data_IF_199766079471
#
_entry.id   IF_199766079471
#
_cell.length_a   1.000
_cell.length_b   1.000
_cell.length_c   1.000
_cell.angle_alpha   90.00
_cell.angle_beta   90.00
_cell.angle_gamma   90.00
#
_symmetry.space_group_name_H-M   'P 1'
#
loop_
_entity.id
_entity.type
_entity.pdbx_description
1 polymer ?
#
# COMPACT_ATOMS: atom_id res chain seq x y z
N UNK A 1 -2.52 -9.10 17.10
CA UNK A 1 -2.53 -8.52 18.28
C UNK A 1 -3.48 -9.34 19.39
N UNK A 2 -4.70 -8.41 19.26
CA UNK A 2 -5.87 -9.66 19.90
C UNK A 2 -6.54 -9.64 18.66
N UNK A 3 -6.45 -8.88 17.98
CA UNK A 3 -7.58 -8.49 16.22
C UNK A 3 -6.80 -9.41 15.19
N UNK A 4 -5.68 -8.53 15.00
CA UNK A 4 -4.69 -8.88 14.09
C UNK A 4 -4.20 -9.91 13.88
N UNK A 5 -4.17 -10.94 13.10
CA UNK A 5 -3.59 -12.35 12.41
C UNK A 5 -2.28 -11.80 11.64
N UNK A 6 -1.79 -12.93 11.14
CA UNK A 6 -0.66 -12.62 10.20
C UNK A 6 -1.23 -12.59 8.61
N UNK A 7 -0.80 -12.22 7.68
CA UNK A 7 -0.99 -11.97 6.65
C UNK A 7 -0.89 -13.80 6.21
N UNK A 8 -2.06 -14.42 4.79
CA UNK A 8 -1.33 -15.19 4.02
C UNK A 8 -1.03 -14.59 3.40
N UNK A 9 0.62 -14.64 3.03
CA UNK A 9 1.32 -14.01 2.43
C UNK A 9 1.48 -15.09 0.96
N UNK A 10 2.03 -14.94 -0.47
CA UNK A 10 2.10 -15.95 -1.04
C UNK A 10 3.56 -16.42 -1.11
N UNK A 11 3.81 -17.55 -1.86
CA UNK A 11 5.94 -17.70 -1.77
C UNK A 11 6.27 -16.67 -2.58
N UNK A 12 7.48 -15.56 -2.50
CA UNK A 12 8.50 -15.07 -2.62
C UNK A 12 8.94 -15.03 -3.85
N UNK A 13 9.00 -16.37 -4.06
CA UNK A 13 10.06 -16.92 -5.40
C UNK A 13 8.82 -17.10 -6.55
N UNK A 14 7.75 -16.66 -6.31
CA UNK A 14 6.65 -16.98 -7.38
C UNK A 14 7.20 -15.28 -8.10
N UNK A 15 7.78 -14.15 -7.65
CA UNK A 15 7.95 -12.77 -7.94
C UNK A 15 9.24 -12.66 -8.38
N UNK A 16 10.30 -13.47 -8.27
CA UNK A 16 11.54 -13.54 -8.70
C UNK A 16 12.22 -13.11 -10.20
N UNK A 17 13.29 -11.94 -10.09
CA UNK A 17 13.42 -11.59 -11.48
C UNK A 17 14.95 -12.36 -11.31
N UNK A 18 13.96 -13.94 -12.22
CA UNK A 18 14.61 -15.12 -12.53
C UNK A 18 16.09 -14.62 -13.25
N UNK A 19 15.87 -14.11 -14.18
CA UNK A 19 16.74 -13.30 -15.59
C UNK A 19 17.97 -12.90 -15.27
N UNK A 20 18.30 -12.56 -14.06
CA UNK A 20 19.97 -12.15 -13.02
C UNK A 20 20.15 -13.17 -12.96
N UNK A 21 20.28 -14.77 -12.73
CA UNK A 21 20.74 -16.09 -12.72
C UNK A 21 21.19 -15.98 -13.92
N UNK A 22 19.87 -16.06 -15.13
CA UNK A 22 20.04 -16.78 -16.36
C UNK A 22 21.25 -15.88 -17.05
N UNK A 23 21.26 -14.06 -17.09
CA UNK A 23 21.90 -13.51 -17.96
C UNK A 23 22.87 -13.03 -17.55
N UNK A 24 23.30 -12.55 -15.75
CA UNK A 24 24.27 -11.72 -14.95
C UNK A 24 23.65 -10.80 -14.15
N UNK A 25 24.44 -9.89 -13.63
CA UNK A 25 24.44 -8.58 -12.89
C UNK A 25 24.24 -7.47 -13.71
N UNK A 26 23.24 -6.76 -13.59
CA UNK A 26 23.04 -5.58 -14.16
C UNK A 26 21.76 -5.85 -15.82
N UNK A 27 21.52 -6.81 -15.69
CA UNK A 27 20.51 -6.89 -16.69
C UNK A 27 18.92 -6.64 -16.50
N UNK A 28 18.59 -5.91 -17.51
CA UNK A 28 17.12 -5.93 -18.01
C UNK A 28 16.71 -4.38 -17.81
N UNK A 29 15.49 -3.96 -18.12
CA UNK A 29 15.15 -2.29 -17.82
C UNK A 29 13.66 -2.57 -16.90
N UNK A 30 14.00 -3.13 -16.12
CA UNK A 30 12.31 -3.57 -15.08
C UNK A 30 12.05 -2.33 -14.85
N UNK A 31 10.77 -2.37 -14.14
CA UNK A 31 9.91 -1.18 -13.46
C UNK A 31 9.60 -1.67 -12.73
N UNK A 32 10.83 -1.60 -10.70
CA UNK A 32 10.96 -2.60 -9.98
C UNK A 32 9.50 -2.63 -9.18
N UNK A 33 8.75 -1.22 -9.20
CA UNK A 33 7.79 -1.03 -8.30
C UNK A 33 6.46 -2.21 -8.97
N UNK A 34 6.45 -2.41 -10.27
CA UNK A 34 5.29 -3.14 -11.00
C UNK A 34 5.46 -5.11 -9.79
N UNK A 35 6.26 -5.27 -9.54
CA UNK A 35 6.62 -6.54 -8.76
C UNK A 35 6.26 -6.64 -7.65
N UNK A 36 6.31 -5.31 -6.87
CA UNK A 36 5.30 -4.91 -6.13
C UNK A 36 3.78 -4.92 -5.89
N UNK A 37 3.61 -4.55 -7.19
CA UNK A 37 2.27 -4.25 -7.41
C UNK A 37 1.72 -5.82 -7.83
N UNK A 38 2.45 -6.33 -7.95
CA UNK A 38 1.69 -8.49 -8.21
C UNK A 38 1.80 -9.01 -7.23
N UNK A 39 2.99 -8.70 -6.35
CA UNK A 39 3.01 -9.25 -5.23
C UNK A 39 1.82 -8.58 -3.69
N UNK A 40 1.42 -7.50 -4.08
CA UNK A 40 0.30 -6.83 -3.33
C UNK A 40 -1.10 -6.91 -4.02
N UNK A 41 -1.34 -7.41 -5.21
CA UNK A 41 -2.25 -8.28 -5.94
C UNK A 41 -2.98 -9.19 -4.68
N UNK A 42 -1.97 -10.17 -4.69
CA UNK A 42 -2.05 -12.01 -4.17
C UNK A 42 -2.27 -11.72 -2.99
N UNK A 43 -1.37 -11.03 -2.09
CA UNK A 43 -1.96 -10.39 -0.86
C UNK A 43 -3.34 -10.09 -0.65
N UNK A 44 -3.72 -8.57 -1.38
CA UNK A 44 -5.40 -8.44 -1.41
C UNK A 44 -6.37 -10.25 -2.06
N UNK A 45 -5.99 -10.94 -2.73
CA UNK A 45 -6.30 -11.94 -3.14
C UNK A 45 -6.62 -13.00 -2.05
N UNK A 46 -5.73 -12.95 -1.18
CA UNK A 46 -5.84 -14.19 -0.10
C UNK A 46 -5.97 -13.55 1.12
N UNK A 47 -6.04 -11.80 1.35
CA UNK A 47 -6.71 -11.22 2.60
C UNK A 47 -7.64 -10.36 1.95
N UNK A 48 -8.72 -10.87 1.79
CA UNK A 48 -10.20 -10.28 0.89
C UNK A 48 -10.37 -8.82 1.72
N UNK A 49 -10.45 -9.01 2.87
CA UNK A 49 -11.16 -8.18 3.29
C UNK A 49 -10.18 -7.55 4.75
N UNK A 50 -8.70 -7.67 4.67
CA UNK A 50 -7.82 -7.58 5.72
C UNK A 50 -6.66 -6.55 5.39
N UNK A 51 -6.27 -6.62 3.58
CA UNK A 51 -5.16 -5.98 3.58
C UNK A 51 -6.03 -4.64 2.57
N UNK A 52 -5.41 -3.47 2.57
CA UNK A 52 -5.78 -2.37 1.71
C UNK A 52 -4.53 -1.52 1.02
N UNK A 53 -5.23 -1.17 -0.01
CA UNK A 53 -3.95 -0.02 -0.48
C UNK A 53 -4.60 1.73 -0.39
N UNK A 54 -3.55 2.33 -0.32
CA UNK A 54 -4.53 3.92 -0.38
C UNK A 54 -3.20 4.58 -1.67
N UNK A 55 -3.63 5.93 -2.05
CA UNK A 55 -2.54 6.28 -2.95
C UNK A 55 -3.41 7.79 -2.57
N UNK A 56 -2.69 8.98 -2.65
CA UNK A 56 -3.21 10.28 -3.17
C UNK A 56 -3.29 10.34 -4.36
N UNK A 57 -4.61 9.71 -5.75
CA UNK A 57 -4.35 9.69 -6.68
C UNK A 57 -2.79 9.37 -7.81
N UNK A 58 -2.27 8.50 -7.24
CA UNK A 58 -0.91 7.72 -7.47
C UNK A 58 -0.91 6.13 -7.76
N UNK A 59 -1.64 5.15 -7.48
CA UNK A 59 -1.39 4.10 -7.11
C UNK A 59 -0.86 3.86 -8.17
N UNK A 60 -1.74 3.82 -9.79
CA UNK A 60 -1.44 3.66 -11.13
C UNK A 60 0.03 4.31 -11.37
N UNK A 61 0.50 5.51 -10.94
CA UNK A 61 1.47 6.10 -11.51
C UNK A 61 2.29 5.54 -10.60
N UNK A 62 2.78 5.09 -9.35
CA UNK A 62 3.75 4.37 -9.01
C UNK A 62 3.92 2.71 -8.84
N UNK A 63 2.89 2.39 -9.95
CA UNK A 63 3.18 1.30 -10.57
C UNK A 63 2.67 -0.09 -10.00
N UNK A 64 1.40 -0.04 -9.14
CA UNK A 64 1.10 -1.01 -8.20
C UNK A 64 -0.67 -1.20 -8.83
N UNK A 65 -0.90 -0.61 -9.78
CA UNK A 65 -2.34 -0.80 -10.73
C UNK A 65 -2.65 -2.82 -10.83
N UNK A 66 -1.06 -3.39 -10.89
CA UNK A 66 -1.77 -5.14 -10.67
C UNK A 66 -2.79 -5.11 -9.97
N UNK A 67 -3.38 -4.60 -8.66
CA UNK A 67 -4.47 -4.87 -8.10
C UNK A 67 -5.31 -4.59 -8.66
N UNK A 68 -6.06 -4.16 -9.34
CA UNK A 68 -7.11 -3.72 -10.32
C UNK A 68 -7.86 -4.89 -10.87
N UNK A 69 -6.56 -6.04 -11.15
CA UNK A 69 -7.12 -7.69 -11.40
C UNK A 69 -7.97 -8.18 -10.43
N UNK A 70 -7.74 -8.03 -8.80
CA UNK A 70 -8.60 -8.92 -7.98
C UNK A 70 -9.58 -7.17 -6.75
N UNK A 71 -9.23 -6.69 -7.24
CA UNK A 71 -10.38 -5.46 -6.65
C UNK A 71 -10.52 -3.92 -7.58
N UNK A 72 -10.93 -3.24 -6.83
CA UNK A 72 -11.59 -1.98 -7.72
C UNK A 72 -10.90 -0.81 -6.72
N UNK A 73 -10.70 0.57 -7.14
CA UNK A 73 -10.90 2.18 -6.82
C UNK A 73 -12.06 2.22 -5.68
N UNK A 74 -12.27 2.08 -4.60
CA UNK A 74 -13.25 2.45 -3.81
C UNK A 74 -13.99 3.83 -4.21
N UNK A 75 -15.31 3.67 -4.92
CA UNK A 75 -15.61 5.00 -5.21
C UNK A 75 -17.40 4.87 -5.09
N UNK A 76 -17.41 6.18 -4.02
CA UNK A 76 -18.64 5.95 -3.56
C UNK A 76 -19.81 7.97 -3.59
N UNK A 77 -19.07 8.35 -4.75
CA UNK A 77 -19.66 9.16 -5.62
C UNK A 77 -20.57 8.94 -7.10
N UNK A 78 -20.82 10.12 -7.55
CA UNK A 78 -21.18 9.65 -9.05
C UNK A 78 -20.36 8.92 -10.05
N UNK A 79 -21.13 8.17 -10.65
CA UNK A 79 -20.91 7.51 -11.71
C UNK A 79 -21.24 7.61 -12.77
N UNK A 80 -20.64 8.06 -14.15
CA UNK A 80 -21.03 8.70 -15.07
C UNK A 80 -20.82 8.25 -16.56
N UNK A 81 -19.83 7.01 -16.97
CA UNK A 81 -19.99 6.56 -18.09
C UNK A 81 -18.78 5.53 -17.51
N UNK A 82 -18.91 4.35 -18.21
CA UNK A 82 -18.22 3.22 -18.16
C UNK A 82 -16.85 3.40 -19.45
N UNK A 83 -16.89 4.19 -20.13
CA UNK A 83 -15.58 4.74 -20.80
C UNK A 83 -14.44 5.81 -20.22
N UNK A 84 -15.40 6.02 -18.75
CA UNK A 84 -13.95 6.68 -17.71
C UNK A 84 -13.89 6.43 -16.34
N UNK A 85 -15.10 5.50 -16.21
CA UNK A 85 -14.90 4.81 -14.79
C UNK A 85 -14.68 3.49 -14.50
N UNK A 86 -13.58 3.69 -15.06
CA UNK A 86 -12.42 2.15 -14.88
C UNK A 86 -12.17 1.93 -13.55
N UNK A 87 -12.12 0.46 -13.25
CA UNK A 87 -11.20 -0.21 -12.22
C UNK A 87 -12.01 0.49 -11.10
N UNK A 88 -13.29 0.95 -11.02
CA UNK A 88 -14.20 1.69 -9.86
C UNK A 88 -15.28 1.01 -9.49
N UNK A 89 -15.47 0.61 -8.27
CA UNK A 89 -16.44 0.37 -7.86
C UNK A 89 -17.27 0.78 -6.02
N UNK A 90 -18.12 0.82 -5.80
CA UNK A 90 -19.22 1.37 -4.37
C UNK A 90 -18.10 -0.01 -3.44
N UNK A 91 -17.38 -0.52 -3.54
CA UNK A 91 -16.40 -1.46 -2.67
C UNK A 91 -15.43 -1.92 -3.46
N UNK A 92 -14.18 -1.50 -2.84
CA UNK A 92 -12.98 -2.38 -2.93
C UNK A 92 -11.78 -1.64 -1.83
N UNK A 93 -10.91 -2.06 -2.23
CA UNK A 93 -9.86 -2.90 -1.31
C UNK A 93 -8.38 -1.19 -1.58
N UNK A 94 -8.49 -0.86 -3.06
CA UNK A 94 -7.74 0.44 -3.15
C UNK A 94 -8.98 1.70 -2.75
N UNK A 95 -8.28 2.86 -2.39
CA UNK A 95 -8.97 4.30 -1.98
C UNK A 95 -8.12 5.14 -2.27
N UNK A 96 -8.50 6.06 -3.47
CA UNK A 96 -7.84 6.83 -3.48
C UNK A 96 -8.28 8.20 -3.33
N UNK A 97 -7.28 9.36 -2.73
CA UNK A 97 -8.73 10.83 -2.62
C UNK A 97 -6.59 11.76 -2.84
N UNK A 98 -7.01 12.86 -3.95
CA UNK A 98 -5.73 13.76 -3.74
C UNK A 98 -5.00 14.31 -2.60
N UNK A 99 -4.44 13.56 -1.38
CA UNK A 99 -4.28 14.46 -0.02
C UNK A 99 -3.23 12.96 0.50
N UNK A 100 -2.08 13.30 1.08
CA UNK A 100 -1.43 12.71 1.85
C UNK A 100 -2.08 12.56 3.08
N UNK A 101 -2.40 13.44 3.71
CA UNK A 101 -3.22 13.95 5.30
C UNK A 101 -4.24 11.76 5.06
N UNK A 102 -5.02 12.03 4.10
CA UNK A 102 -6.02 10.97 4.02
C UNK A 102 -5.56 9.84 4.01
N UNK A 103 -4.53 9.70 3.25
CA UNK A 103 -3.92 8.10 2.76
C UNK A 103 -3.35 7.73 4.27
N UNK A 104 -2.39 8.67 4.81
CA UNK A 104 -1.83 8.10 6.10
C UNK A 104 -3.18 8.41 7.01
N UNK A 105 -3.81 8.96 7.28
CA UNK A 105 -4.62 9.22 8.61
C UNK A 105 -5.77 7.86 8.50
N UNK A 106 -5.98 7.43 6.98
CA UNK A 106 -6.59 5.92 6.96
C UNK A 106 -6.30 4.92 7.47
N UNK A 107 -5.17 4.53 6.44
CA UNK A 107 -3.98 4.06 6.84
C UNK A 107 -3.60 3.54 8.75
N UNK A 108 -3.17 4.64 9.25
CA UNK A 108 -2.78 4.50 10.75
C UNK A 108 -4.12 3.63 11.58
N UNK A 109 -5.08 4.91 10.70
CA UNK A 109 -6.49 4.01 11.99
C UNK A 109 -6.49 2.34 11.17
N UNK A 110 -6.45 2.27 9.56
CA UNK A 110 -6.81 0.57 9.42
C UNK A 110 -5.83 -0.25 10.18
N UNK A 111 -4.71 0.27 10.38
CA UNK A 111 -3.62 -0.90 11.44
C UNK A 111 -3.91 -0.64 12.92
N UNK A 112 -4.69 0.11 13.36
CA UNK A 112 -4.92 0.70 14.63
C UNK A 112 -6.15 -0.24 14.86
N UNK A 113 -7.01 -0.89 13.97
CA UNK A 113 -8.15 -1.79 14.20
C UNK A 113 -7.52 -3.12 13.89
N UNK A 114 -6.44 -3.51 13.87
CA UNK A 114 -5.92 -4.78 13.50
C UNK A 114 -5.98 -5.29 12.30
N UNK A 115 -5.95 -4.40 10.86
CA UNK A 115 -5.57 -5.13 9.52
C UNK A 115 -4.54 -4.77 8.92
N UNK A 116 -4.33 -4.75 7.49
CA UNK A 116 -2.72 -4.53 7.34
C UNK A 116 -2.98 -3.51 5.80
N UNK A 117 -1.43 -3.20 5.37
CA UNK A 117 -2.06 -2.30 4.31
C UNK A 117 -0.50 -1.88 4.14
N UNK A 118 -0.73 -0.94 2.44
CA UNK A 118 0.16 -0.32 2.10
C UNK A 118 -0.33 1.25 1.47
N UNK A 119 0.28 1.83 1.27
CA UNK A 119 0.12 3.10 0.55
C UNK A 119 1.44 3.94 -0.22
N UNK A 120 1.21 4.48 -0.93
CA UNK A 120 2.09 5.34 -1.56
C UNK A 120 2.34 6.72 -1.95
N UNK A 121 3.40 7.54 -2.21
CA UNK A 121 3.04 8.76 -2.68
C UNK A 121 4.42 8.67 -3.45
N UNK A 122 4.69 10.34 -4.19
CA UNK A 122 5.77 10.74 -4.89
C UNK A 122 6.60 11.02 -3.53
N UNK A 123 8.12 11.22 -4.07
CA UNK A 123 9.12 11.12 -2.68
C UNK A 123 9.08 12.78 -2.36
N UNK A 124 8.73 13.20 -3.06
CA UNK A 124 8.57 15.23 -2.62
C UNK A 124 7.39 15.56 -1.64
N UNK A 125 6.27 14.52 -2.28
CA UNK A 125 5.36 15.14 -1.22
C UNK A 125 4.91 14.11 -0.11
N UNK A 126 6.04 13.01 0.61
CA UNK A 126 5.90 12.57 1.94
C UNK A 126 5.75 13.48 2.65
N UNK A 127 6.68 14.68 2.76
CA UNK A 127 6.93 16.08 3.31
C UNK A 127 5.37 16.25 3.62
N UNK A 128 4.71 16.32 3.24
CA UNK A 128 2.82 17.01 3.61
C UNK A 128 2.43 16.01 4.82
N UNK A 129 2.73 15.09 5.24
CA UNK A 129 2.78 13.96 6.39
C UNK A 129 3.69 13.62 7.61
N UNK A 130 5.01 14.90 7.22
CA UNK A 130 5.88 14.42 8.39
C UNK A 130 5.73 14.45 9.99
N UNK A 131 4.40 15.57 9.76
CA UNK A 131 3.65 15.84 11.64
C UNK A 131 2.89 14.54 12.06
N UNK A 132 2.53 13.78 10.78
CA UNK A 132 1.65 12.48 10.95
C UNK A 132 2.55 11.11 11.76
N UNK A 133 3.47 11.26 10.26
CA UNK A 133 4.87 10.36 10.75
C UNK A 133 5.32 10.70 12.09
N UNK A 134 5.40 11.43 12.46
CA UNK A 134 6.40 12.05 14.11
C UNK A 134 5.23 11.80 15.20
N UNK A 135 4.31 11.80 15.07
CA UNK A 135 2.95 11.75 15.84
C UNK A 135 2.54 9.92 15.73
N UNK A 136 2.73 9.01 14.80
CA UNK A 136 2.40 7.90 14.33
C UNK A 136 4.07 6.78 15.28
N UNK A 137 5.10 7.54 15.28
CA UNK A 137 5.89 6.79 15.74
C UNK A 137 6.45 7.59 17.10
N UNK A 138 5.80 8.23 17.41
CA UNK A 138 5.83 8.48 19.06
C UNK A 138 4.66 7.40 19.59
N UNK A 139 3.74 7.46 18.99
CA UNK A 139 2.50 6.23 19.47
C UNK A 139 3.41 5.07 19.63
N UNK A 140 3.81 4.18 18.95
CA UNK A 140 4.78 3.40 18.77
C UNK A 140 5.79 3.14 19.57
N UNK A 141 6.66 4.51 20.04
CA UNK A 141 7.67 4.36 21.39
C UNK A 141 7.04 4.12 22.45
N UNK A 142 6.11 5.02 22.69
CA UNK A 142 5.47 4.99 24.28
C UNK A 142 4.68 3.31 24.11
N UNK A 143 3.98 3.07 23.28
CA UNK A 143 3.35 1.61 23.16
C UNK A 143 4.45 0.56 23.58
N UNK A 144 5.67 0.39 22.87
CA UNK A 144 6.89 -0.42 23.41
C UNK A 144 7.67 -0.20 24.15
N UNK A 145 7.90 0.91 25.10
CA UNK A 145 8.46 0.83 26.53
C UNK A 145 7.63 0.93 27.41
N UNK A 146 6.31 0.93 27.71
CA UNK A 146 5.74 1.10 28.93
C UNK A 146 4.01 0.75 28.68
N UNK A 147 3.37 0.16 27.29
CA UNK A 147 2.01 -0.32 27.56
C UNK A 147 1.72 -1.68 27.16
N UNK A 148 2.65 -2.75 27.43
CA UNK A 148 2.50 -4.11 27.83
C UNK A 148 0.59 -4.92 26.84
N UNK A 149 0.47 -4.38 27.36
CA UNK A 149 -1.20 -4.72 27.33
C UNK A 149 -1.88 -4.45 25.79
N UNK A 150 -1.25 -3.49 24.99
CA UNK A 150 -1.62 -2.87 23.73
C UNK A 150 -0.81 -4.00 23.50
N UNK A 151 -1.65 -4.67 22.55
CA UNK A 151 -1.02 -5.80 21.72
C UNK A 151 -0.30 -4.98 20.29
N UNK A 152 0.12 -6.21 19.70
CA UNK A 152 1.41 -5.07 18.38
C UNK A 152 0.29 -5.56 17.55
N UNK A 153 0.30 -4.28 16.53
CA UNK A 153 -0.34 -4.16 15.26
C UNK A 153 0.90 -4.38 14.02
N UNK A 154 0.14 -4.02 12.86
CA UNK A 154 0.54 -4.36 11.67
C UNK A 154 1.37 -2.91 11.93
N UNK A 155 2.83 -2.93 10.42
CA UNK A 155 3.39 -1.87 9.95
C UNK A 155 2.46 -0.77 8.97
N UNK A 156 2.69 0.48 9.57
CA UNK A 156 2.51 1.59 8.01
C UNK A 156 3.57 1.14 7.40
N UNK A 157 3.58 0.67 6.30
CA UNK A 157 4.28 0.80 5.26
C UNK A 157 4.04 1.58 4.08
N UNK A 158 4.70 2.30 3.73
CA UNK A 158 5.18 3.52 2.45
C UNK A 158 6.03 3.11 1.32
N UNK A 159 5.20 3.24 0.47
CA UNK A 159 6.62 2.99 -0.95
C UNK A 159 6.44 4.26 -1.46
N UNK A 160 7.75 4.64 -0.64
CA UNK A 160 8.51 5.69 -1.26
C UNK A 160 9.09 6.39 -2.98
N UNK A 161 8.25 6.35 -3.93
CA UNK A 161 8.59 6.09 -5.24
C UNK A 161 8.24 7.85 -5.87
N UNK A 162 8.28 7.37 -7.57
CA UNK A 162 8.52 8.64 -8.46
C UNK A 162 9.78 9.75 -7.76
N UNK A 163 10.66 9.01 -7.48
CA UNK A 163 11.95 9.79 -6.49
C UNK A 163 12.54 11.20 -7.87
N UNK A 164 13.43 11.85 -6.46
CA UNK A 164 13.98 12.89 -7.22
C UNK A 164 14.85 12.81 -8.83
N UNK A 165 15.61 11.95 -8.73
CA UNK A 165 16.66 11.35 -9.83
C UNK A 165 15.65 11.12 -11.22
N UNK A 166 14.62 10.96 -11.25
CA UNK A 166 13.42 10.39 -12.14
C UNK A 166 12.20 10.81 -11.77
N UNK A 167 11.32 12.29 -11.47
CA UNK A 167 10.18 12.92 -11.65
C UNK A 167 9.88 13.44 -12.76
#
# INVERSE_FOLDING_TARGET
>A
GVIRDDLKLPNLEDYEVKEVAEYGHGWGQLEATRTLGAYTRDIIRNNPRDFRIFGPDETASNRLQASYEVTNKQWDAGYISDEVDEHMHVSGQVVEQLSEHQMEGFLEAYLLTGRHGIWSSYESFVHVIDSMLNQHAKWLEATVREIPWRKPIASMNLLVSSHVWRQ
#
